data_IF_694214679166
#
_entry.id   IF_694214679166
#
_cell.length_a   1.000
_cell.length_b   1.000
_cell.length_c   1.000
_cell.angle_alpha   90.00
_cell.angle_beta   90.00
_cell.angle_gamma   90.00
#
_symmetry.space_group_name_H-M   'P 1'
#
loop_
_entity.id
_entity.type
_entity.pdbx_description
1 polymer ?
#
# COMPACT_ATOMS: atom_id res chain seq x y z
N UNK A 1 16.02 44.55 -12.11
CA UNK A 1 16.50 43.26 -12.12
C UNK A 1 16.51 42.76 -10.97
N UNK A 2 17.59 42.85 -10.14
CA UNK A 2 17.40 42.10 -8.46
C UNK A 2 16.05 42.05 -8.01
N UNK A 3 14.90 42.17 -8.18
CA UNK A 3 13.16 42.20 -7.96
C UNK A 3 12.55 41.37 -8.29
N UNK A 4 13.09 41.39 -9.96
CA UNK A 4 12.58 39.94 -10.87
C UNK A 4 13.31 38.46 -10.26
N UNK A 5 14.56 38.52 -10.19
CA UNK A 5 15.26 37.42 -9.87
C UNK A 5 14.83 37.14 -8.15
N UNK A 6 14.05 37.54 -7.59
CA UNK A 6 13.63 36.70 -5.88
C UNK A 6 12.31 36.62 -6.30
N UNK A 7 11.52 37.52 -6.90
CA UNK A 7 9.95 36.66 -7.20
C UNK A 7 10.53 35.62 -8.04
N UNK A 8 10.95 35.05 -8.87
CA UNK A 8 11.24 33.90 -9.72
C UNK A 8 11.80 32.64 -8.93
N UNK A 9 12.73 33.44 -7.88
CA UNK A 9 13.05 32.15 -6.28
C UNK A 9 12.30 32.18 -5.71
N UNK A 10 11.51 32.99 -4.87
CA UNK A 10 9.99 32.66 -4.41
C UNK A 10 9.01 31.57 -4.83
N UNK A 11 8.89 31.60 -6.55
CA UNK A 11 7.87 30.54 -7.36
C UNK A 11 8.72 29.12 -7.50
N UNK A 12 10.22 28.99 -7.44
CA UNK A 12 10.64 28.11 -7.15
C UNK A 12 10.41 26.83 -6.04
N UNK A 13 10.24 28.17 -5.08
CA UNK A 13 9.84 27.31 -3.51
C UNK A 13 8.92 26.69 -3.37
N UNK A 14 7.66 27.38 -4.27
CA UNK A 14 6.62 26.58 -3.81
C UNK A 14 6.29 25.10 -4.55
N UNK A 15 7.36 24.37 -5.26
CA UNK A 15 6.71 23.29 -5.80
C UNK A 15 7.76 22.41 -4.99
N UNK A 16 7.75 22.29 -4.47
CA UNK A 16 8.66 21.17 -3.29
C UNK A 16 7.81 20.78 -2.11
N UNK A 17 7.16 19.99 -3.11
CA UNK A 17 6.03 19.35 -2.28
C UNK A 17 6.91 18.05 -1.76
N UNK A 18 6.65 18.09 -0.19
CA UNK A 18 7.66 16.90 0.10
C UNK A 18 7.10 15.30 -0.01
N UNK A 19 7.95 14.56 -0.72
CA UNK A 19 7.27 13.65 -0.94
C UNK A 19 7.22 12.59 0.52
N UNK A 20 5.94 12.06 0.10
CA UNK A 20 5.63 11.03 1.61
C UNK A 20 5.82 9.06 1.18
N UNK A 21 5.91 8.65 2.18
CA UNK A 21 5.60 6.66 2.60
C UNK A 21 4.76 6.89 2.57
N UNK A 22 3.73 6.05 2.32
CA UNK A 22 2.59 5.55 3.39
C UNK A 22 2.41 3.97 2.54
N UNK A 23 1.62 2.97 3.16
CA UNK A 23 0.80 1.88 3.38
C UNK A 23 -1.07 2.29 3.08
N UNK A 24 -1.20 1.42 1.95
CA UNK A 24 -2.45 1.41 1.40
C UNK A 24 -2.81 0.03 1.56
N UNK A 25 -3.68 0.32 2.88
CA UNK A 25 -4.28 -1.18 3.15
C UNK A 25 -5.51 -1.48 2.58
N UNK A 26 -5.86 -2.74 1.81
CA UNK A 26 -7.29 -3.03 0.78
C UNK A 26 -8.10 -3.39 1.61
N UNK A 27 -8.95 -3.47 0.70
CA UNK A 27 -10.52 -4.20 1.69
C UNK A 27 -10.65 -5.59 1.62
N UNK A 28 -9.97 -6.33 0.34
CA UNK A 28 -10.01 -7.91 0.29
C UNK A 28 -9.17 -7.99 -0.76
N UNK A 29 -9.07 -9.49 -1.56
CA UNK A 29 -8.46 -10.32 -2.18
C UNK A 29 -9.30 -10.66 -3.56
N UNK A 30 -8.87 -10.70 -4.65
CA UNK A 30 -9.87 -11.23 -5.87
C UNK A 30 -9.10 -13.12 -5.68
N UNK A 31 -10.09 -13.94 -6.06
CA UNK A 31 -9.96 -15.27 -6.43
C UNK A 31 -9.20 -16.05 -4.86
N UNK A 32 -9.69 -15.54 -3.61
CA UNK A 32 -9.42 -16.44 -2.44
C UNK A 32 -9.94 -17.86 -2.55
N UNK A 33 -10.93 -18.38 -3.00
CA UNK A 33 -10.96 -19.38 -2.50
C UNK A 33 -10.40 -20.57 -3.54
N UNK A 34 -10.36 -20.08 -4.48
CA UNK A 34 -9.57 -20.42 -6.21
C UNK A 34 -8.03 -20.78 -5.94
N UNK A 35 -7.81 -19.81 -5.39
CA UNK A 35 -6.28 -19.62 -4.99
C UNK A 35 -5.97 -20.99 -3.87
N UNK A 36 -6.30 -20.96 -2.33
CA UNK A 36 -6.01 -21.47 -1.43
C UNK A 36 -6.78 -23.48 -1.90
N UNK A 37 -7.62 -23.51 -3.24
CA UNK A 37 -8.37 -24.87 -3.48
C UNK A 37 -6.85 -25.33 -4.43
N UNK A 38 -6.19 -24.43 -5.03
CA UNK A 38 -4.96 -25.21 -6.32
C UNK A 38 -3.73 -23.95 -5.53
N UNK A 39 -3.05 -24.30 -4.39
CA UNK A 39 -2.50 -23.76 -4.00
C UNK A 39 -1.10 -23.40 -5.15
N UNK A 40 -0.77 -24.28 -5.69
CA UNK A 40 0.67 -23.95 -6.82
C UNK A 40 0.53 -23.14 -8.15
N UNK A 41 -0.83 -22.41 -8.05
CA UNK A 41 -0.61 -21.01 -8.69
C UNK A 41 -0.24 -19.86 -7.76
N UNK A 42 -0.25 -20.28 -6.30
CA UNK A 42 0.26 -18.76 -5.85
C UNK A 42 1.33 -19.27 -5.10
N UNK A 43 2.10 -20.27 -4.74
CA UNK A 43 3.27 -20.83 -4.28
C UNK A 43 4.16 -21.89 -5.03
N UNK A 44 5.14 -21.96 -4.49
CA UNK A 44 6.25 -22.97 -5.23
C UNK A 44 5.56 -24.36 -4.65
N UNK A 45 6.12 -25.28 -5.29
CA UNK A 45 5.66 -26.21 -4.36
C UNK A 45 6.46 -26.76 -3.20
N UNK A 46 8.24 -26.29 -3.33
CA UNK A 46 8.52 -26.52 -1.91
C UNK A 46 8.34 -25.24 -0.78
N UNK A 47 7.05 -24.67 -1.02
CA UNK A 47 6.79 -23.91 -0.12
C UNK A 47 5.36 -24.14 0.32
N UNK A 48 4.45 -25.23 -0.33
CA UNK A 48 3.38 -25.88 0.15
C UNK A 48 4.17 -26.98 0.65
N UNK A 49 4.91 -27.80 0.37
CA UNK A 49 5.66 -28.86 0.82
C UNK A 49 5.95 -28.52 3.07
N UNK A 50 6.83 -27.40 2.80
CA UNK A 50 7.24 -27.15 3.79
C UNK A 50 5.87 -26.76 4.79
N UNK A 51 5.05 -26.13 4.39
CA UNK A 51 3.87 -25.79 5.34
C UNK A 51 3.10 -26.89 5.17
N UNK A 52 3.60 -27.98 4.55
CA UNK A 52 2.28 -29.26 5.15
C UNK A 52 3.53 -29.91 6.29
N UNK A 53 4.55 -30.19 6.03
CA UNK A 53 5.16 -30.53 6.84
C UNK A 53 5.53 -29.99 8.39
N UNK A 54 5.08 -28.50 8.28
CA UNK A 54 5.23 -27.86 9.55
C UNK A 54 3.55 -27.56 10.60
N UNK A 55 2.74 -28.28 9.55
CA UNK A 55 1.17 -28.09 9.72
C UNK A 55 1.06 -26.72 9.90
N UNK A 56 1.01 -25.92 9.33
CA UNK A 56 1.14 -24.42 8.51
C UNK A 56 -0.05 -24.71 7.75
N UNK A 57 -1.40 -24.22 7.63
CA UNK A 57 -2.54 -23.88 7.09
C UNK A 57 -2.21 -22.90 5.88
N UNK A 58 -2.32 -23.38 4.57
CA UNK A 58 -2.32 -22.43 3.41
C UNK A 58 -3.81 -21.48 3.77
N UNK A 59 -3.73 -20.29 3.81
CA UNK A 59 -5.12 -19.14 3.75
C UNK A 59 -4.63 -17.83 2.95
N UNK A 60 -5.59 -16.90 3.24
CA UNK A 60 -5.51 -15.61 2.19
C UNK A 60 -4.35 -14.81 2.37
N UNK A 61 -3.63 -15.10 3.82
CA UNK A 61 -2.46 -13.94 3.74
C UNK A 61 -1.29 -14.79 2.94
N UNK A 62 -1.37 -16.17 2.00
CA UNK A 62 -0.38 -16.52 1.07
C UNK A 62 -0.85 -16.05 -0.55
N UNK A 63 -2.56 -15.58 -0.58
CA UNK A 63 -3.17 -15.36 -1.69
C UNK A 63 -2.64 -14.29 -1.89
N UNK A 64 -1.64 -13.48 -3.57
CA UNK A 64 -1.28 -12.46 -3.69
C UNK A 64 -2.04 -11.18 -3.60
N UNK A 65 -1.50 -9.43 -3.91
CA UNK A 65 -2.34 -8.33 -3.65
C UNK A 65 -2.94 -8.58 -4.89
N UNK A 66 -4.39 -8.10 -4.82
CA UNK A 66 -4.78 -7.95 -6.37
C UNK A 66 -3.70 -7.39 -7.59
N UNK A 67 -3.92 -7.96 -8.38
CA UNK A 67 -3.29 -6.76 -9.00
C UNK A 67 -3.66 -6.03 -10.35
N UNK A 68 -4.84 -5.86 -10.18
CA UNK A 68 -5.99 -4.83 -10.81
C UNK A 68 -5.91 -3.67 -10.00
N UNK A 69 -6.05 -3.36 -8.97
CA UNK A 69 -6.07 -2.59 -7.96
C UNK A 69 -4.22 -2.34 -7.85
N UNK A 70 -3.27 -3.20 -7.74
CA UNK A 70 -2.01 -2.53 -7.78
C UNK A 70 -2.20 -1.16 -9.37
N UNK A 71 -2.69 -1.98 -9.95
CA UNK A 71 -2.65 -1.33 -11.85
C UNK A 71 -3.47 -0.01 -11.92
N UNK A 72 -4.27 0.06 -10.77
CA UNK A 72 -5.14 1.39 -10.74
C UNK A 72 -4.73 2.32 -9.52
N UNK A 73 -3.78 1.72 -8.26
CA UNK A 73 -3.26 2.99 -7.85
C UNK A 73 -1.70 3.45 -8.46
N UNK A 74 -1.38 2.75 -9.56
CA UNK A 74 0.09 3.43 -10.51
C UNK A 74 -0.94 4.36 -11.63
N UNK A 75 -2.07 4.24 -11.74
CA UNK A 75 -2.22 5.11 -12.93
C UNK A 75 -2.96 6.38 -12.28
N UNK A 76 -2.89 6.53 -10.50
CA UNK A 76 -3.49 7.82 -9.62
C UNK A 76 -2.20 8.96 -10.05
N UNK A 77 -2.52 9.91 -10.27
CA UNK A 77 -1.72 10.95 -10.29
C UNK A 77 -0.72 10.90 -8.97
N UNK A 78 0.92 11.39 -9.63
CA UNK A 78 1.59 11.82 -8.21
C UNK A 78 2.26 10.36 -7.45
N UNK A 79 1.51 9.48 -7.82
CA UNK A 79 1.18 8.07 -7.06
C UNK A 79 2.77 7.12 -7.59
N UNK A 80 3.95 6.82 -6.80
CA UNK A 80 4.64 5.32 -7.46
C UNK A 80 4.12 4.46 -6.22
N UNK A 81 4.51 3.28 -7.02
CA UNK A 81 4.23 2.06 -6.46
C UNK A 81 5.45 1.61 -5.82
N UNK A 82 6.08 1.26 -4.96
CA UNK A 82 6.94 0.45 -4.46
C UNK A 82 7.20 -0.58 -3.97
N UNK A 83 6.04 -1.13 -3.39
CA UNK A 83 6.28 -2.72 -2.92
C UNK A 83 5.36 -2.82 -2.85
N UNK A 84 4.77 -4.43 -2.38
CA UNK A 84 3.30 -4.64 -1.84
C UNK A 84 3.36 -5.90 -1.12
N UNK A 85 2.53 -6.23 -0.20
CA UNK A 85 2.64 -7.09 0.86
C UNK A 85 1.36 -7.82 0.74
N UNK A 86 1.69 -9.13 0.50
CA UNK A 86 0.59 -10.27 0.91
C UNK A 86 0.01 -10.49 2.27
N UNK A 87 1.15 -10.38 3.21
CA UNK A 87 0.47 -10.41 4.67
C UNK A 87 0.02 -10.04 5.15
N UNK A 88 -0.06 -8.05 4.84
CA UNK A 88 -0.97 -7.24 5.22
C UNK A 88 -2.16 -6.63 4.53
N UNK A 89 -2.13 -7.60 3.29
CA UNK A 89 -2.64 -6.94 1.92
C UNK A 89 -2.65 -5.66 1.48
N UNK A 90 -1.34 -5.25 1.65
CA UNK A 90 -1.07 -3.88 1.25
C UNK A 90 0.05 -2.83 0.26
N UNK A 91 0.08 -1.83 0.12
CA UNK A 91 0.68 -1.25 -1.04
C UNK A 91 1.76 -0.28 -0.59
N UNK A 92 2.73 -0.25 -0.89
CA UNK A 92 3.94 0.65 -0.35
C UNK A 92 3.57 1.43 -1.64
N UNK A 93 3.14 2.94 -1.11
CA UNK A 93 3.17 3.75 -2.30
C UNK A 93 4.00 4.99 -1.49
N UNK A 94 4.19 6.11 -2.91
CA UNK A 94 5.07 7.22 -2.28
C UNK A 94 4.58 8.65 -3.27
N UNK A 95 4.05 9.41 -2.90
CA UNK A 95 4.09 10.90 -3.35
C UNK A 95 3.51 12.12 -2.48
N UNK A 96 2.87 13.06 -2.75
CA UNK A 96 2.39 13.83 -2.27
C UNK A 96 1.62 13.53 -0.61
N UNK A 97 1.38 14.47 0.22
CA UNK A 97 0.55 14.07 1.27
C UNK A 97 -0.99 14.00 0.55
N UNK A 98 -1.39 15.11 -0.19
CA UNK A 98 -2.91 15.13 -0.92
C UNK A 98 -2.79 14.09 -1.75
N UNK A 99 -2.05 13.89 -2.65
CA UNK A 99 -1.90 12.35 -3.41
C UNK A 99 -2.29 11.35 -2.98
N UNK A 100 -1.83 10.85 -1.95
CA UNK A 100 -2.37 9.83 -0.89
C UNK A 100 -3.79 9.65 -0.75
N UNK A 101 -3.43 10.73 0.08
CA UNK A 101 -5.16 11.08 0.52
C UNK A 101 -6.38 11.35 -0.09
N UNK A 102 -5.91 11.34 -1.75
CA UNK A 102 -6.93 11.24 -2.61
C UNK A 102 -6.95 9.71 -2.90
N UNK A 103 -6.33 8.81 -2.47
CA UNK A 103 -6.61 7.60 -2.49
C UNK A 103 -7.56 6.90 -1.94
N UNK A 104 -8.11 7.43 -0.90
CA UNK A 104 -9.46 7.00 0.10
C UNK A 104 -10.46 7.09 -0.62
N UNK A 105 -10.73 7.25 -1.99
CA UNK A 105 -12.08 7.48 -2.83
C UNK A 105 -12.22 6.18 -3.82
N UNK A 106 -10.85 5.55 -3.63
CA UNK A 106 -11.08 4.20 -4.69
C UNK A 106 -11.88 3.13 -3.39
N UNK A 107 -12.99 2.21 -4.21
CA UNK A 107 -13.58 1.43 -3.30
C UNK A 107 -12.52 0.13 -2.78
N UNK A 108 -11.69 -0.21 -3.03
CA UNK A 108 -10.73 -1.01 -2.60
C UNK A 108 -9.65 -0.48 -1.80
N UNK A 109 -10.20 0.84 -1.15
CA UNK A 109 -9.27 1.04 -0.26
C UNK A 109 -9.65 1.32 1.19
N UNK A 110 -9.36 0.75 2.07
CA UNK A 110 -9.74 0.49 3.46
C UNK A 110 -9.11 1.57 4.32
N UNK A 111 -7.40 1.90 4.28
CA UNK A 111 -7.09 2.63 5.26
C UNK A 111 -5.88 3.22 4.58
N UNK A 112 -5.37 4.37 5.07
CA UNK A 112 -3.64 4.74 4.82
C UNK A 112 -3.04 4.75 5.86
N UNK A 113 -1.92 4.21 6.04
CA UNK A 113 -1.01 4.39 7.13
C UNK A 113 0.22 4.81 6.96
N UNK A 114 0.78 6.22 7.18
CA UNK A 114 1.43 7.48 6.68
C UNK A 114 2.95 6.66 7.32
N UNK A 115 3.71 6.60 6.87
CA UNK A 115 5.36 6.48 7.55
C UNK A 115 5.70 7.62 8.56
N UNK A 116 5.34 8.66 8.64
CA UNK A 116 5.07 9.91 9.36
C UNK A 116 3.55 9.85 9.55
N UNK A 117 3.86 9.07 11.31
CA UNK A 117 2.53 9.07 12.00
C UNK A 117 1.43 10.18 12.11
N UNK A 118 2.13 11.26 12.28
CA UNK A 118 1.69 12.60 12.48
C UNK A 118 0.62 13.01 11.43
N UNK A 119 0.56 12.42 10.18
CA UNK A 119 -0.48 12.10 9.24
C UNK A 119 -1.36 11.41 9.37
N UNK A 120 -1.32 10.37 10.12
CA UNK A 120 -2.37 10.02 10.20
C UNK A 120 -3.75 10.00 11.16
N UNK A 121 -4.00 11.42 10.96
CA UNK A 121 -5.65 12.31 11.45
C UNK A 121 -6.57 11.26 11.53
N UNK A 122 -7.39 10.99 12.73
CA UNK A 122 -8.90 10.85 12.94
C UNK A 122 -8.79 8.63 12.63
N UNK A 123 -7.62 8.46 12.83
CA UNK A 123 -7.81 6.80 13.18
C UNK A 123 -7.63 6.63 14.67
N UNK A 124 -8.36 6.08 15.67
CA UNK A 124 -8.01 5.68 16.31
C UNK A 124 -7.01 4.22 16.52
N UNK A 125 -6.36 4.76 17.37
CA UNK A 125 -5.19 3.92 17.85
C UNK A 125 -5.35 2.72 18.45
N UNK A 126 -6.01 1.88 17.65
CA UNK A 126 -5.65 0.60 17.74
C UNK A 126 -4.49 -0.23 17.72
N UNK A 127 -3.87 0.06 18.95
CA UNK A 127 -2.78 -0.61 19.33
C UNK A 127 -3.07 -2.24 19.19
N UNK A 128 -3.58 -2.65 18.08
CA UNK A 128 -3.66 -4.03 18.39
C UNK A 128 -2.20 -4.75 18.23
N UNK A 129 -1.57 -5.10 19.28
CA UNK A 129 -0.68 -6.44 19.64
C UNK A 129 -0.77 -7.72 18.34
N UNK A 130 0.11 -7.49 17.12
CA UNK A 130 0.34 -8.75 16.51
C UNK A 130 0.66 -10.33 17.31
N UNK A 131 0.77 -9.90 18.53
CA UNK A 131 1.42 -11.39 18.74
C UNK A 131 1.16 -11.15 20.54
N UNK A 132 -0.69 -11.29 20.74
CA UNK A 132 -0.61 -12.02 21.53
C UNK A 132 -2.10 -13.02 20.76
#
# INVERSE_FOLDING_TARGET
MKKKILLLSLLFQSLMYSQQDAWIYLTDKENVAASISNPITILTQKAIDRKNAQGIAIDVRDVPVTESYITQLKAQTGITVLAKSKWFNAVHVRGSEVDINALSVLSFVDYIDFADKSLNTGRPSVQQSKFD
#
